data_IF_430958751567
#
_entry.id   IF_430958751567
#
_cell.length_a   1.000
_cell.length_b   1.000
_cell.length_c   1.000
_cell.angle_alpha   90.00
_cell.angle_beta   90.00
_cell.angle_gamma   90.00
#
_symmetry.space_group_name_H-M   'P 1'
#
loop_
_entity.id
_entity.type
_entity.pdbx_description
1 polymer ?
#
# COMPACT_ATOMS: atom_id res chain seq x y z
N UNK A 1 36.84 -79.02 -11.24
CA UNK A 1 37.98 -77.49 -10.34
C UNK A 1 37.52 -76.51 -10.87
N UNK A 2 38.05 -76.26 -12.38
CA UNK A 2 37.54 -75.44 -12.85
C UNK A 2 36.02 -74.29 -12.83
N UNK A 3 34.71 -75.39 -12.40
CA UNK A 3 33.57 -75.26 -12.84
C UNK A 3 33.01 -74.68 -10.97
N UNK A 4 33.71 -75.07 -10.12
CA UNK A 4 33.85 -74.99 -8.54
C UNK A 4 34.21 -73.41 -8.83
N UNK A 5 35.33 -72.99 -9.27
CA UNK A 5 36.07 -71.60 -8.59
C UNK A 5 35.13 -70.32 -9.65
N UNK A 6 34.79 -71.25 -11.01
CA UNK A 6 34.09 -69.96 -11.70
C UNK A 6 32.21 -70.17 -11.17
N UNK A 7 31.59 -71.11 -10.60
CA UNK A 7 30.70 -70.66 -9.31
C UNK A 7 31.33 -69.55 -8.41
N UNK A 8 31.99 -70.21 -7.36
CA UNK A 8 32.14 -69.50 -6.32
C UNK A 8 32.66 -67.98 -6.50
N UNK A 9 33.57 -67.95 -7.53
CA UNK A 9 33.31 -66.50 -7.97
C UNK A 9 32.37 -65.41 -8.56
N UNK A 10 31.37 -66.40 -8.92
CA UNK A 10 30.06 -65.86 -9.55
C UNK A 10 29.00 -65.23 -8.40
N UNK A 11 29.47 -66.33 -7.08
CA UNK A 11 28.17 -66.27 -6.00
C UNK A 11 29.13 -64.91 -5.31
N UNK A 12 30.08 -64.82 -5.27
CA UNK A 12 30.80 -63.71 -4.15
C UNK A 12 30.50 -62.29 -5.50
N UNK A 13 30.32 -62.28 -6.50
CA UNK A 13 30.66 -60.75 -7.00
C UNK A 13 29.45 -60.65 -7.07
N UNK A 14 28.05 -61.82 -6.68
CA UNK A 14 26.76 -61.79 -6.50
C UNK A 14 26.34 -60.91 -5.20
N UNK A 15 26.94 -61.34 -4.57
CA UNK A 15 27.23 -60.92 -2.86
C UNK A 15 27.66 -59.87 -2.95
N UNK A 16 28.68 -59.18 -3.58
CA UNK A 16 29.24 -58.19 -3.38
C UNK A 16 28.25 -57.11 -4.01
N UNK A 17 27.76 -57.59 -5.20
CA UNK A 17 26.74 -56.85 -5.64
C UNK A 17 25.24 -56.14 -4.86
N UNK A 18 25.37 -57.25 -4.62
CA UNK A 18 23.72 -57.28 -2.89
C UNK A 18 24.19 -56.39 -1.91
N UNK A 19 25.87 -56.25 -1.50
CA UNK A 19 25.88 -55.51 -0.36
C UNK A 19 26.29 -54.04 -1.00
N UNK A 20 26.34 -54.08 -2.20
CA UNK A 20 26.58 -52.40 -2.70
C UNK A 20 25.29 -51.99 -2.65
N UNK A 21 24.32 -52.70 -3.81
CA UNK A 21 23.07 -52.60 -3.68
C UNK A 21 21.94 -51.75 -2.29
N UNK A 22 22.43 -52.82 -1.41
CA UNK A 22 21.83 -52.44 -0.09
C UNK A 22 22.38 -51.16 0.56
N UNK A 23 23.58 -50.87 0.43
CA UNK A 23 24.11 -49.71 1.07
C UNK A 23 23.49 -48.42 0.31
N UNK A 24 23.39 -48.30 -1.11
CA UNK A 24 22.98 -47.54 -1.99
C UNK A 24 21.67 -47.42 -1.86
N UNK A 25 20.72 -48.62 -1.32
CA UNK A 25 19.18 -48.23 -0.88
C UNK A 25 19.21 -47.80 0.38
N UNK A 26 20.31 -47.65 1.50
CA UNK A 26 20.24 -47.00 2.51
C UNK A 26 20.89 -45.97 2.81
N UNK A 27 21.65 -45.27 1.76
CA UNK A 27 21.84 -44.03 1.84
C UNK A 27 20.99 -43.36 1.25
N UNK A 28 20.20 -43.88 0.12
CA UNK A 28 19.03 -43.22 -0.70
C UNK A 28 17.89 -43.12 0.17
N UNK A 29 17.94 -44.07 1.39
CA UNK A 29 16.58 -43.75 2.37
C UNK A 29 17.13 -42.16 3.43
N UNK A 30 18.49 -42.18 3.55
CA UNK A 30 18.60 -41.51 4.20
C UNK A 30 18.46 -40.16 3.72
N UNK A 31 19.02 -39.77 2.30
CA UNK A 31 18.88 -38.76 2.00
C UNK A 31 17.02 -38.59 1.42
N UNK A 32 16.47 -39.52 1.19
CA UNK A 32 14.87 -39.04 1.09
C UNK A 32 14.28 -38.75 2.66
N UNK A 33 14.91 -38.97 3.79
CA UNK A 33 14.67 -38.76 5.03
C UNK A 33 14.96 -37.34 5.01
N UNK A 34 16.03 -36.62 4.88
CA UNK A 34 16.43 -35.92 4.96
C UNK A 34 15.96 -34.56 3.82
N UNK A 35 15.74 -34.97 3.04
CA UNK A 35 14.94 -33.77 2.12
C UNK A 35 13.86 -34.16 2.54
N UNK A 36 12.88 -35.01 3.08
CA UNK A 36 11.66 -34.69 3.35
C UNK A 36 11.61 -33.94 4.81
N UNK A 37 12.85 -33.62 5.67
CA UNK A 37 12.76 -32.79 6.93
C UNK A 37 12.77 -31.04 6.39
N UNK A 38 14.03 -31.56 5.32
CA UNK A 38 14.31 -30.03 5.15
C UNK A 38 13.29 -29.50 4.23
N UNK A 39 12.30 -30.23 3.04
CA UNK A 39 11.14 -29.76 2.73
C UNK A 39 9.85 -28.86 3.78
N UNK A 40 10.07 -29.71 4.85
CA UNK A 40 8.94 -29.62 5.86
C UNK A 40 9.21 -28.51 6.69
N UNK A 41 10.83 -28.14 6.72
CA UNK A 41 11.38 -26.95 7.56
C UNK A 41 10.75 -25.61 6.41
N UNK A 42 10.62 -26.15 5.17
CA UNK A 42 11.24 -25.01 4.38
C UNK A 42 9.38 -24.61 4.06
N UNK A 43 8.75 -25.71 3.88
CA UNK A 43 6.96 -25.43 4.45
C UNK A 43 6.81 -24.47 5.23
N UNK A 44 7.33 -24.78 6.48
CA UNK A 44 6.88 -24.14 7.69
C UNK A 44 7.96 -22.60 7.66
N UNK A 45 8.94 -22.63 7.13
CA UNK A 45 9.68 -21.19 7.30
C UNK A 45 8.49 -20.29 6.44
N UNK A 46 8.02 -20.82 5.24
CA UNK A 46 6.86 -20.16 4.24
C UNK A 46 6.52 -19.47 4.88
N UNK A 47 5.20 -20.59 5.69
CA UNK A 47 4.27 -20.06 6.23
C UNK A 47 4.09 -18.89 7.47
N UNK A 48 5.41 -18.74 7.95
CA UNK A 48 5.49 -18.15 8.98
C UNK A 48 5.72 -16.60 8.25
N UNK A 49 7.10 -16.85 7.62
CA UNK A 49 7.05 -15.76 6.47
C UNK A 49 5.77 -15.43 5.81
N UNK A 50 5.03 -15.80 4.92
CA UNK A 50 3.30 -15.52 4.49
C UNK A 50 2.49 -14.75 5.41
N UNK A 51 2.28 -15.17 6.52
CA UNK A 51 1.42 -15.09 7.79
C UNK A 51 2.28 -13.60 8.35
N UNK A 52 3.56 -13.16 8.84
CA UNK A 52 3.81 -12.04 9.16
C UNK A 52 4.00 -10.78 7.92
N UNK A 53 3.78 -11.00 6.91
CA UNK A 53 3.47 -10.44 5.71
C UNK A 53 2.20 -9.95 5.25
N UNK A 54 1.17 -11.19 6.04
CA UNK A 54 -0.03 -10.32 5.61
C UNK A 54 -0.04 -9.56 6.85
N UNK A 55 0.50 -10.05 8.11
CA UNK A 55 0.06 -9.30 9.28
C UNK A 55 0.54 -7.56 9.31
N UNK A 56 1.68 -7.71 8.56
CA UNK A 56 2.43 -6.59 7.59
C UNK A 56 1.72 -5.43 7.19
N UNK A 57 0.77 -6.28 5.72
CA UNK A 57 0.28 -5.59 5.22
C UNK A 57 -1.66 -5.17 5.75
N UNK A 58 -2.15 -6.02 6.42
CA UNK A 58 -3.31 -5.40 7.41
C UNK A 58 -3.31 -4.22 8.03
N UNK A 59 -1.80 -4.43 8.64
CA UNK A 59 -1.90 -3.10 9.65
C UNK A 59 -1.38 -2.00 8.58
N UNK A 60 -1.05 -1.94 7.32
CA UNK A 60 -0.36 -0.91 6.75
C UNK A 60 -1.57 -0.39 5.96
N UNK A 61 -2.75 -1.30 5.53
CA UNK A 61 -3.68 -1.27 5.08
C UNK A 61 -4.67 -0.13 5.86
N UNK A 62 -4.61 -0.75 7.74
CA UNK A 62 -5.55 -0.36 8.57
C UNK A 62 -4.94 1.46 8.67
N UNK A 63 -3.15 1.61 8.70
CA UNK A 63 -2.87 3.13 8.70
C UNK A 63 -3.66 3.74 7.82
N UNK A 64 -3.12 2.99 6.30
CA UNK A 64 -3.99 4.06 5.45
C UNK A 64 -4.87 4.28 4.81
N UNK A 65 -6.06 3.49 5.08
CA UNK A 65 -7.61 3.77 5.68
C UNK A 65 -7.59 5.03 6.91
N UNK A 66 -6.77 5.37 7.76
CA UNK A 66 -6.87 6.25 8.70
C UNK A 66 -6.69 7.54 8.44
N UNK A 67 -5.26 7.46 7.57
CA UNK A 67 -4.65 8.64 6.64
C UNK A 67 -5.42 9.03 6.14
N UNK A 68 -6.24 8.47 4.72
CA UNK A 68 -7.62 8.64 4.18
C UNK A 68 -8.54 9.13 4.74
N UNK A 69 -9.20 9.18 5.70
CA UNK A 69 -10.41 9.47 6.76
C UNK A 69 -9.38 10.88 6.81
N UNK A 70 -8.67 10.95 7.49
CA UNK A 70 -8.37 12.16 8.41
C UNK A 70 -7.83 13.33 6.96
N UNK A 71 -7.31 13.44 6.02
CA UNK A 71 -7.22 13.98 4.72
C UNK A 71 -8.39 14.45 4.30
N UNK A 72 -9.76 13.36 3.94
CA UNK A 72 -11.00 13.63 3.77
C UNK A 72 -11.37 14.54 4.74
N UNK A 73 -11.76 14.31 6.06
CA UNK A 73 -12.10 15.50 7.01
C UNK A 73 -11.10 17.16 6.75
N UNK A 74 -10.02 16.92 6.89
CA UNK A 74 -9.01 17.87 6.61
C UNK A 74 -9.58 18.91 5.25
N UNK A 75 -9.70 18.13 3.66
CA UNK A 75 -10.27 18.77 2.85
C UNK A 75 -11.56 18.98 3.06
N UNK A 76 -12.55 18.79 3.60
CA UNK A 76 -13.67 19.09 3.87
C UNK A 76 -13.56 20.47 4.96
N UNK A 77 -12.62 20.53 5.99
CA UNK A 77 -12.32 21.88 6.74
C UNK A 77 -11.92 22.74 5.67
N UNK A 78 -10.75 22.48 4.74
CA UNK A 78 -10.17 23.41 4.04
C UNK A 78 -11.37 24.14 3.18
N UNK A 79 -12.09 23.01 1.93
CA UNK A 79 -13.43 23.66 1.61
C UNK A 79 -14.07 24.84 2.56
N UNK A 80 -14.87 24.11 3.19
CA UNK A 80 -15.69 24.89 4.09
C UNK A 80 -15.07 26.36 4.75
N UNK A 81 -13.66 26.46 5.05
CA UNK A 81 -12.95 27.67 5.31
C UNK A 81 -12.61 28.45 4.31
N UNK A 82 -12.63 28.43 3.25
CA UNK A 82 -12.29 28.61 1.63
C UNK A 82 -13.98 29.14 1.23
N UNK A 83 -14.80 28.56 1.47
CA UNK A 83 -16.50 29.09 1.47
C UNK A 83 -16.43 30.38 2.26
N UNK A 84 -16.38 30.18 3.35
CA UNK A 84 -16.32 31.15 4.51
C UNK A 84 -15.82 32.59 4.73
N UNK A 85 -14.21 31.86 4.05
CA UNK A 85 -13.53 33.67 3.11
C UNK A 85 -14.18 34.55 2.37
N UNK A 86 -14.46 33.34 1.71
CA UNK A 86 -15.02 33.65 0.13
C UNK A 86 -16.19 34.42 0.40
N UNK A 87 -17.33 34.03 0.90
CA UNK A 87 -18.80 34.59 1.31
C UNK A 87 -18.18 35.19 1.98
N UNK A 88 -17.22 36.09 2.70
CA UNK A 88 -17.15 37.23 3.81
C UNK A 88 -16.39 38.59 2.60
N UNK A 89 -15.50 37.76 1.89
CA UNK A 89 -14.79 38.84 1.20
C UNK A 89 -16.14 39.45 0.01
N UNK A 90 -16.99 38.49 -0.41
CA UNK A 90 -18.41 38.93 -0.94
C UNK A 90 -19.12 39.66 -0.57
N UNK A 91 -19.37 39.66 0.74
CA UNK A 91 -20.08 40.73 1.41
C UNK A 91 -19.44 42.01 1.61
N UNK A 92 -18.03 42.21 1.66
CA UNK A 92 -17.46 43.25 1.68
C UNK A 92 -17.04 44.37 1.01
N UNK A 93 -17.29 43.32 -0.63
CA UNK A 93 -17.06 44.14 -1.76
C UNK A 93 -18.37 44.14 -2.25
N UNK A 94 -19.72 44.06 -1.83
CA UNK A 94 -20.95 44.12 -2.19
C UNK A 94 -21.34 45.13 -1.79
N UNK A 95 -20.13 45.36 0.23
CA UNK A 95 -20.82 46.75 0.77
C UNK A 95 -20.09 47.80 0.34
N UNK A 96 -18.88 47.59 0.14
CA UNK A 96 -17.98 48.51 -0.44
C UNK A 96 -18.66 49.49 -1.73
N UNK A 97 -19.15 48.61 -2.90
CA UNK A 97 -19.63 49.34 -3.83
C UNK A 97 -20.76 49.61 -3.56
N UNK A 98 -21.78 49.51 -2.68
CA UNK A 98 -22.82 50.25 -2.32
C UNK A 98 -22.55 51.58 -1.96
N UNK A 99 -21.74 51.37 -0.96
CA UNK A 99 -21.07 52.65 -0.45
C UNK A 99 -20.15 54.00 -1.65
N UNK A 100 -19.91 52.73 -2.13
CA UNK A 100 -19.38 53.91 -3.50
C UNK A 100 -20.32 54.67 -4.43
N UNK A 101 -21.20 53.82 -4.91
CA UNK A 101 -22.83 54.23 -5.68
C UNK A 101 -23.45 55.43 -4.85
N UNK A 102 -23.32 55.48 -3.29
CA UNK A 102 -24.54 56.19 -2.73
C UNK A 102 -23.27 57.56 -2.78
N UNK A 103 -22.34 57.53 -2.54
CA UNK A 103 -21.22 58.57 -2.67
C UNK A 103 -21.42 59.42 -4.13
N UNK A 104 -21.05 58.41 -4.92
CA UNK A 104 -21.56 58.75 -6.38
C UNK A 104 -22.82 59.40 -6.31
N UNK A 105 -23.99 59.17 -6.15
CA UNK A 105 -25.11 59.75 -6.46
C UNK A 105 -25.25 60.84 -5.57
N UNK A 106 -24.74 60.94 -4.30
CA UNK A 106 -24.22 62.11 -3.69
C UNK A 106 -23.75 63.54 -4.48
N UNK A 107 -22.24 62.79 -5.05
CA UNK A 107 -21.52 64.18 -6.13
C UNK A 107 -22.76 64.42 -6.94
N UNK A 108 -23.15 63.24 -7.94
CA UNK A 108 -23.99 63.75 -8.99
C UNK A 108 -25.32 64.96 -8.42
N UNK A 109 -26.34 64.79 -7.28
CA UNK A 109 -26.91 65.71 -6.66
C UNK A 109 -26.82 67.30 -6.89
N UNK A 110 -25.30 66.89 -5.60
CA UNK A 110 -24.66 68.17 -5.50
C UNK A 110 -24.43 68.77 -6.65
N UNK A 111 -23.95 67.83 -8.05
CA UNK A 111 -23.57 69.17 -8.89
C UNK A 111 -25.14 69.41 -9.83
N UNK A 112 -25.51 69.06 -9.17
CA UNK A 112 -26.90 69.05 -10.25
C UNK A 112 -28.15 70.46 -9.72
N UNK A 113 -27.78 70.51 -8.41
CA UNK A 113 -28.06 71.47 -7.20
C UNK A 113 -27.24 72.99 -7.48
N UNK A 114 -26.13 72.69 -8.26
CA UNK A 114 -25.15 74.01 -8.30
C UNK A 114 -25.89 73.95 -9.51
N UNK A 115 -25.76 73.30 -10.44
CA UNK A 115 -26.11 73.52 -11.65
C UNK A 115 -27.62 74.27 -12.06
N UNK A 116 -28.66 74.21 -10.84
CA UNK A 116 -29.71 74.81 -11.04
C UNK A 116 -29.86 76.04 -10.32
N UNK A 117 -28.80 76.50 -9.52
CA UNK A 117 -28.55 77.79 -8.84
C UNK A 117 -27.76 78.38 -10.09
N UNK A 118 -27.10 77.95 -10.85
CA UNK A 118 -26.60 78.70 -12.11
C UNK A 118 -27.04 79.32 -12.87
N UNK A 119 -28.35 78.54 -13.34
CA UNK A 119 -29.21 78.88 -14.16
C UNK A 119 -30.53 79.48 -13.81
N UNK A 120 -30.85 80.33 -13.20
CA UNK A 120 -31.48 81.21 -12.24
C UNK A 120 -30.55 82.38 -13.02
#
# INVERSE_FOLDING_TARGET
FEKKEAVQKQIQSSSDEIKQLKNSCYELRKELENLKYEKQEAVQQAIVNSSQEIKDLKLSVSQLRKELENLKFEKQEEVQQTILSSSDEIKQLKSSAQTLRDELEKVITNYEQKIKKYKK
#
